data_IF_221525677721
#
_entry.id   IF_221525677721
#
_cell.length_a   1.000
_cell.length_b   1.000
_cell.length_c   1.000
_cell.angle_alpha   90.00
_cell.angle_beta   90.00
_cell.angle_gamma   90.00
#
_symmetry.space_group_name_H-M   'P 1'
#
loop_
_entity.id
_entity.type
_entity.pdbx_description
1 polymer ?
#
# COMPACT_ATOMS: atom_id res chain seq x y z
N UNK A 1 -29.65 -10.74 -12.99
CA UNK A 1 -29.14 -11.61 -13.03
C UNK A 1 -28.03 -11.76 -14.46
N UNK A 2 -27.21 -12.10 -14.47
CA UNK A 2 -26.02 -12.54 -15.19
C UNK A 2 -25.70 -14.08 -14.97
N UNK A 3 -25.79 -14.90 -16.34
CA UNK A 3 -25.39 -16.09 -16.75
C UNK A 3 -23.78 -16.18 -17.05
N UNK A 4 -22.96 -17.50 -16.60
CA UNK A 4 -21.95 -17.67 -17.36
C UNK A 4 -21.40 -18.94 -17.47
N UNK A 5 -20.32 -19.60 -18.36
CA UNK A 5 -19.85 -20.55 -18.53
C UNK A 5 -18.98 -20.74 -17.98
N UNK A 6 -18.06 -19.61 -17.73
CA UNK A 6 -16.89 -19.60 -16.91
C UNK A 6 -17.02 -18.50 -15.91
N UNK A 7 -16.61 -18.37 -14.65
CA UNK A 7 -16.39 -17.18 -13.99
C UNK A 7 -15.09 -16.98 -13.64
N UNK A 8 -14.25 -15.92 -14.05
CA UNK A 8 -13.09 -15.64 -12.97
C UNK A 8 -13.33 -14.62 -11.85
N UNK A 9 -12.80 -14.68 -10.51
CA UNK A 9 -12.54 -14.09 -9.64
C UNK A 9 -11.22 -13.32 -9.59
N UNK A 10 -11.56 -11.83 -10.05
CA UNK A 10 -10.22 -11.22 -9.74
C UNK A 10 -10.31 -10.06 -8.61
N UNK A 11 -11.45 -10.65 -7.32
CA UNK A 11 -12.23 -9.58 -6.87
C UNK A 11 -10.72 -8.24 -5.64
N UNK A 12 -9.57 -8.97 -5.72
CA UNK A 12 -8.45 -8.27 -5.17
C UNK A 12 -8.72 -8.42 -3.43
N UNK A 13 -7.98 -7.20 -2.59
CA UNK A 13 -8.01 -7.24 -1.43
C UNK A 13 -8.54 -5.87 -1.01
N UNK A 14 -9.05 -5.70 0.37
CA UNK A 14 -8.90 -4.96 1.22
C UNK A 14 -7.90 -4.88 2.24
N UNK A 15 -7.82 -3.27 2.16
CA UNK A 15 -7.07 -3.37 4.03
C UNK A 15 -7.57 -3.99 5.23
N UNK A 16 -7.17 -4.62 6.09
CA UNK A 16 -7.24 -5.58 7.08
C UNK A 16 -7.00 -4.55 8.17
N UNK A 17 -8.14 -4.55 8.90
CA UNK A 17 -8.32 -4.26 10.34
C UNK A 17 -7.92 -5.13 11.61
N UNK A 18 -8.01 -6.33 11.37
CA UNK A 18 -8.04 -7.78 12.12
C UNK A 18 -8.97 -7.57 12.97
N UNK A 19 -10.40 -7.19 12.37
CA UNK A 19 -11.30 -7.51 13.51
C UNK A 19 -11.97 -5.82 14.15
N UNK A 20 -11.06 -5.01 14.31
CA UNK A 20 -11.05 -3.75 14.85
C UNK A 20 -11.98 -2.70 14.02
N UNK A 21 -13.36 -3.06 14.03
CA UNK A 21 -13.99 -2.02 13.45
C UNK A 21 -14.35 -0.74 13.86
N UNK A 22 -13.56 0.07 15.00
CA UNK A 22 -13.80 0.83 15.74
C UNK A 22 -12.35 1.60 14.77
N UNK A 23 -11.30 1.13 14.94
CA UNK A 23 -10.04 1.45 13.88
C UNK A 23 -10.03 1.71 12.09
N UNK A 24 -11.08 0.82 12.04
CA UNK A 24 -11.86 0.78 10.43
C UNK A 24 -12.43 2.08 10.26
N UNK A 25 -13.56 2.34 11.17
CA UNK A 25 -13.99 3.73 10.81
C UNK A 25 -13.05 4.88 10.93
N UNK A 26 -11.76 5.01 11.57
CA UNK A 26 -11.41 6.61 11.96
C UNK A 26 -10.13 6.27 11.66
N UNK A 27 -9.34 5.22 11.12
CA UNK A 27 -8.11 5.39 10.46
C UNK A 27 -8.44 5.45 8.74
N UNK A 28 -7.12 5.90 8.02
CA UNK A 28 -7.26 6.31 6.62
C UNK A 28 -6.65 4.85 6.39
N UNK A 29 -7.01 4.40 5.53
CA UNK A 29 -6.64 3.19 4.35
C UNK A 29 -5.81 4.11 3.26
N UNK A 30 -4.99 2.73 2.57
CA UNK A 30 -3.72 3.19 0.89
C UNK A 30 -4.00 2.42 0.37
N UNK A 31 -4.87 1.68 -0.22
CA UNK A 31 -5.50 0.74 -1.06
C UNK A 31 -5.73 1.48 -2.64
N UNK A 32 -6.63 2.47 -2.15
CA UNK A 32 -6.93 3.09 -4.04
C UNK A 32 -6.76 4.58 -4.07
N UNK A 33 -6.80 4.70 -5.07
CA UNK A 33 -6.79 6.14 -5.55
C UNK A 33 -7.74 7.36 -4.76
N UNK A 34 -8.87 6.81 -4.36
CA UNK A 34 -10.15 7.88 -3.46
C UNK A 34 -9.36 8.20 -1.90
N UNK A 35 -8.76 7.01 -1.61
CA UNK A 35 -7.95 7.07 -0.27
C UNK A 35 -7.33 7.63 0.35
N UNK A 36 -6.40 7.25 -1.08
CA UNK A 36 -5.10 8.95 -1.48
C UNK A 36 -5.20 9.59 -1.19
N UNK A 37 -6.55 10.36 -2.36
CA UNK A 37 -7.17 11.97 -1.98
C UNK A 37 -7.69 11.90 -0.86
N UNK A 38 -8.04 10.88 -0.12
CA UNK A 38 -8.70 11.44 1.01
C UNK A 38 -7.52 11.65 2.55
N UNK A 39 -6.81 10.99 2.38
CA UNK A 39 -5.19 11.12 3.09
C UNK A 39 -4.62 12.23 3.06
N UNK A 40 -4.69 12.92 1.64
CA UNK A 40 -4.20 14.04 1.18
C UNK A 40 -5.35 15.52 2.07
N UNK A 41 -6.31 15.04 1.49
CA UNK A 41 -7.23 16.39 2.06
C UNK A 41 -7.39 16.32 3.46
N UNK A 42 -7.34 14.90 4.31
CA UNK A 42 -7.17 15.07 5.93
C UNK A 42 -6.11 15.57 6.48
N UNK A 43 -4.63 15.50 5.82
CA UNK A 43 -3.56 16.53 6.59
C UNK A 43 -3.84 17.62 6.23
N UNK A 44 -4.29 18.29 4.95
CA UNK A 44 -4.35 19.12 4.51
C UNK A 44 -5.25 20.18 5.49
N UNK A 45 -6.31 19.32 5.87
CA UNK A 45 -7.49 19.93 6.51
C UNK A 45 -6.80 20.11 8.43
N UNK A 46 -6.31 18.96 8.39
CA UNK A 46 -5.64 19.48 10.05
C UNK A 46 -4.64 20.23 9.90
N UNK A 47 -4.00 20.82 9.17
CA UNK A 47 -3.07 22.11 9.03
C UNK A 47 -3.87 23.23 9.03
N UNK A 48 -4.94 23.03 8.09
CA UNK A 48 -5.77 24.48 8.24
C UNK A 48 -6.45 24.55 9.10
N UNK A 49 -7.27 23.76 10.30
CA UNK A 49 -7.81 23.56 11.62
C UNK A 49 -6.33 24.40 12.83
N UNK A 50 -5.46 23.56 12.53
CA UNK A 50 -4.18 24.36 13.48
C UNK A 50 -4.36 25.67 13.46
N UNK A 51 -4.20 26.15 11.53
CA UNK A 51 -4.16 27.98 11.78
C UNK A 51 -5.27 28.63 12.15
N UNK A 52 -6.31 28.02 11.98
CA UNK A 52 -7.82 28.70 12.49
C UNK A 52 -8.26 28.98 13.87
N UNK A 53 -7.79 27.65 15.12
CA UNK A 53 -7.90 27.67 15.83
C UNK A 53 -7.23 27.78 16.69
N UNK A 54 -5.85 28.74 16.24
CA UNK A 54 -4.57 28.74 17.35
C UNK A 54 -4.54 28.55 18.69
N UNK A 55 -5.23 27.14 19.40
CA UNK A 55 -4.78 26.49 20.30
C UNK A 55 -3.37 25.76 20.48
N UNK A 56 -2.65 26.44 21.11
CA UNK A 56 -1.67 25.87 21.38
C UNK A 56 -0.98 24.26 22.12
N UNK A 57 -2.14 23.22 21.59
CA UNK A 57 -2.19 21.95 22.55
C UNK A 57 -3.38 21.18 22.01
N UNK A 58 -2.70 20.84 20.73
CA UNK A 58 -3.69 19.17 20.61
C UNK A 58 -2.08 18.74 19.56
N UNK A 59 -1.35 18.14 20.59
CA UNK A 59 -0.54 17.29 20.33
C UNK A 59 -0.27 16.64 18.58
N UNK A 60 -1.45 15.74 18.81
CA UNK A 60 -1.88 15.02 18.16
C UNK A 60 -2.10 15.21 16.95
N UNK A 61 -2.17 16.55 16.45
CA UNK A 61 -2.12 17.06 15.34
C UNK A 61 -0.73 17.28 14.42
N UNK A 62 0.21 17.51 14.94
CA UNK A 62 1.44 17.33 14.89
C UNK A 62 1.98 15.98 14.75
N UNK A 63 1.05 14.99 15.10
CA UNK A 63 1.94 13.33 14.73
C UNK A 63 1.22 12.94 13.70
N UNK A 64 2.12 12.60 12.87
CA UNK A 64 1.46 11.49 11.40
C UNK A 64 1.68 9.89 11.71
N UNK A 65 0.94 9.52 12.06
CA UNK A 65 1.17 8.32 12.13
C UNK A 65 1.00 7.19 11.28
N UNK A 66 1.72 6.29 11.00
CA UNK A 66 1.67 5.28 9.65
C UNK A 66 1.96 3.93 10.51
N UNK A 67 1.20 3.02 10.09
CA UNK A 67 0.91 1.38 10.90
C UNK A 67 1.47 1.06 9.55
N UNK A 68 2.33 0.19 9.72
CA UNK A 68 2.95 -1.35 8.74
C UNK A 68 4.09 -0.43 8.09
N UNK A 69 4.96 -1.38 8.11
CA UNK A 69 6.46 -1.18 7.85
C UNK A 69 6.80 -1.73 6.57
N UNK A 70 5.94 -2.19 5.62
CA UNK A 70 5.72 -2.56 4.65
C UNK A 70 6.07 -2.20 3.68
N UNK A 71 6.06 -2.48 2.03
CA UNK A 71 6.40 -1.26 1.45
C UNK A 71 5.88 -0.01 1.09
N UNK A 72 4.12 0.07 0.80
CA UNK A 72 3.71 1.03 1.13
C UNK A 72 3.57 1.64 2.40
N UNK A 73 3.84 1.37 3.49
CA UNK A 73 3.82 2.33 5.01
C UNK A 73 5.52 2.94 4.42
N UNK A 74 6.58 2.15 4.31
CA UNK A 74 8.06 2.65 4.57
C UNK A 74 7.83 3.95 3.32
N UNK A 75 7.06 3.44 1.86
CA UNK A 75 7.41 4.67 1.12
C UNK A 75 6.24 5.75 1.34
N UNK A 76 5.23 5.64 2.23
CA UNK A 76 4.27 7.09 2.41
C UNK A 76 5.05 7.65 3.48
N UNK A 77 5.90 7.09 4.45
CA UNK A 77 6.62 8.03 5.50
C UNK A 77 8.02 8.69 5.12
N UNK A 78 8.60 7.99 4.31
CA UNK A 78 9.65 8.37 3.36
C UNK A 78 8.78 10.13 2.36
N UNK A 79 7.80 9.79 1.46
CA UNK A 79 6.99 10.53 0.98
C UNK A 79 6.54 11.80 2.42
N UNK A 80 6.31 11.14 3.01
CA UNK A 80 5.56 13.05 4.05
C UNK A 80 7.01 13.45 4.62
N UNK A 81 7.77 12.41 5.19
CA UNK A 81 8.86 13.59 5.51
C UNK A 81 9.62 14.43 4.59
N UNK A 82 9.67 14.01 3.39
CA UNK A 82 10.24 14.96 1.96
C UNK A 82 9.38 16.07 2.10
N UNK A 83 8.01 16.03 1.96
CA UNK A 83 7.21 16.77 1.67
C UNK A 83 7.24 17.77 3.34
N UNK A 84 7.61 17.25 4.55
CA UNK A 84 7.36 18.15 5.66
C UNK A 84 8.46 18.89 5.17
N UNK A 85 9.90 18.55 4.94
CA UNK A 85 11.00 19.06 4.54
C UNK A 85 10.84 20.48 3.25
N UNK A 86 10.49 20.25 1.99
CA UNK A 86 10.74 20.56 1.11
C UNK A 86 9.74 21.32 0.14
N UNK A 87 8.09 20.79 0.76
CA UNK A 87 6.86 21.36 0.20
C UNK A 87 6.07 22.18 1.14
N UNK A 88 5.68 21.62 2.54
CA UNK A 88 4.97 22.04 3.53
C UNK A 88 5.57 23.32 3.79
N UNK A 89 6.54 23.59 3.94
CA UNK A 89 7.01 24.71 4.27
C UNK A 89 6.97 26.60 3.67
N UNK A 90 6.65 25.67 2.35
CA UNK A 90 6.51 26.95 1.67
C UNK A 90 5.21 26.90 1.22
N UNK A 91 4.05 25.76 1.10
CA UNK A 91 2.74 25.89 1.39
C UNK A 91 2.15 26.95 2.50
N UNK A 92 2.55 26.27 3.60
CA UNK A 92 2.26 26.79 4.95
C UNK A 92 3.09 27.65 5.54
N UNK A 93 3.94 28.84 5.51
CA UNK A 93 5.13 29.65 5.71
C UNK A 93 4.87 30.06 7.25
N UNK A 94 3.66 29.92 7.90
CA UNK A 94 3.60 30.61 9.08
C UNK A 94 3.63 29.38 10.04
N UNK A 95 3.85 27.91 9.78
CA UNK A 95 3.30 26.91 10.49
C UNK A 95 4.92 26.47 10.55
N UNK A 96 5.51 26.00 11.95
CA UNK A 96 6.92 25.05 12.19
C UNK A 96 6.74 23.37 11.65
N UNK A 97 6.87 23.41 10.17
CA UNK A 97 6.94 21.64 10.12
C UNK A 97 8.11 21.08 10.77
N UNK A 98 9.31 21.49 11.52
CA UNK A 98 10.31 21.18 12.76
C UNK A 98 9.37 20.15 13.48
N UNK A 99 8.32 20.56 14.11
CA UNK A 99 7.40 20.14 15.31
C UNK A 99 6.75 19.01 14.56
N UNK A 100 6.27 18.66 13.39
CA UNK A 100 5.45 17.56 12.37
C UNK A 100 6.32 16.09 12.55
N UNK A 101 5.69 15.36 13.52
CA UNK A 101 6.79 14.02 13.70
C UNK A 101 5.91 12.98 12.76
N UNK A 102 6.99 12.40 12.27
CA UNK A 102 6.53 10.94 11.18
C UNK A 102 7.30 9.96 11.96
N UNK A 103 6.11 8.86 12.01
CA UNK A 103 6.16 7.94 12.65
C UNK A 103 5.54 6.78 11.92
N UNK A 104 6.75 5.52 11.84
CA UNK A 104 6.17 4.19 11.50
C UNK A 104 6.04 3.41 12.34
N UNK A 105 5.19 2.50 12.62
CA UNK A 105 4.78 1.57 13.46
C UNK A 105 4.80 0.35 12.57
N UNK A 106 5.95 -0.52 13.61
CA UNK A 106 5.81 -2.22 12.78
C UNK A 106 6.15 -3.01 14.19
N UNK A 107 5.43 -4.03 13.93
CA UNK A 107 5.40 -4.96 14.58
C UNK A 107 6.32 -6.00 14.25
N UNK A 108 7.10 -5.58 13.65
CA UNK A 108 8.97 -6.67 12.94
C UNK A 108 9.87 -5.41 13.74
N UNK A 109 10.90 -5.72 13.73
CA UNK A 109 12.37 -5.23 14.30
C UNK A 109 12.67 -4.43 12.93
N UNK A 110 12.56 -4.81 11.56
CA UNK A 110 13.38 -3.88 10.37
C UNK A 110 12.19 -3.98 9.65
N UNK A 111 12.09 -2.87 8.29
CA UNK A 111 11.20 -2.72 7.59
C UNK A 111 11.29 -3.53 6.25
N UNK A 112 10.54 -3.44 5.51
CA UNK A 112 10.32 -4.23 4.23
C UNK A 112 10.64 -6.27 4.65
N UNK A 113 10.09 -6.59 5.30
CA UNK A 113 10.03 -7.61 5.77
C UNK A 113 10.49 -8.84 4.93
N UNK A 114 9.33 -8.69 3.71
CA UNK A 114 10.02 -9.64 2.63
C UNK A 114 11.15 -9.76 1.63
N UNK A 115 11.82 -8.39 1.71
CA UNK A 115 13.32 -8.04 1.47
C UNK A 115 14.59 -8.92 1.91
N UNK A 116 15.47 -8.58 1.35
CA UNK A 116 16.70 -9.05 2.00
C UNK A 116 17.51 -8.09 2.88
N UNK A 117 18.00 -8.85 3.75
CA UNK A 117 18.97 -7.72 4.94
C UNK A 117 19.32 -7.24 4.92
N UNK A 118 20.34 -6.60 3.43
CA UNK A 118 21.13 -5.77 3.18
C UNK A 118 20.03 -4.48 2.53
N UNK A 119 18.52 -5.23 2.34
CA UNK A 119 17.81 -3.60 1.31
C UNK A 119 17.03 -3.11 2.91
N UNK A 120 16.92 -4.20 3.63
CA UNK A 120 15.86 -3.61 5.07
C UNK A 120 17.18 -3.10 6.04
N UNK A 121 18.08 -3.13 6.25
CA UNK A 121 19.36 -1.80 6.85
C UNK A 121 19.05 -0.82 6.46
N UNK A 122 19.60 -1.06 4.97
CA UNK A 122 19.28 0.59 3.71
C UNK A 122 18.66 1.26 3.94
N UNK A 123 17.18 0.35 4.16
CA UNK A 123 15.90 1.04 4.20
C UNK A 123 15.89 1.82 5.67
N UNK A 124 15.90 1.25 6.78
CA UNK A 124 15.64 1.44 8.01
C UNK A 124 16.38 2.69 8.55
N UNK A 125 18.40 3.02 7.31
CA UNK A 125 19.30 3.85 7.78
C UNK A 125 18.49 5.16 6.75
N UNK A 126 17.70 5.12 5.51
CA UNK A 126 17.29 6.12 5.13
C UNK A 126 16.04 6.85 6.19
N UNK A 127 15.30 6.14 6.47
CA UNK A 127 14.21 6.04 7.33
C UNK A 127 14.59 7.12 8.22
N UNK A 128 15.66 6.52 8.92
CA UNK A 128 16.34 7.65 10.48
C UNK A 128 16.96 8.84 9.20
N UNK A 129 17.22 8.84 8.49
CA UNK A 129 18.25 9.94 7.64
C UNK A 129 16.85 11.18 7.47
N UNK A 130 16.21 10.44 7.23
CA UNK A 130 15.08 11.48 6.74
C UNK A 130 14.07 12.09 7.89
N UNK A 131 14.68 11.48 9.19
CA UNK A 131 13.72 11.71 10.08
C UNK A 131 12.83 11.01 11.11
N UNK A 132 12.37 10.33 10.17
CA UNK A 132 10.96 9.31 10.61
C UNK A 132 11.59 8.57 11.88
N UNK A 133 10.66 8.94 12.82
CA UNK A 133 10.29 8.13 13.89
C UNK A 133 9.76 6.50 13.67
N UNK A 134 11.14 5.65 13.78
CA UNK A 134 10.93 4.06 13.37
C UNK A 134 10.47 3.65 14.69
N UNK A 135 8.89 3.34 14.82
CA UNK A 135 8.69 2.58 16.22
C UNK A 135 8.61 1.00 16.04
N UNK A 136 9.81 0.28 16.19
CA UNK A 136 10.11 -1.65 15.52
C UNK A 136 9.62 -1.92 17.00
N UNK A 137 9.21 -3.39 16.84
CA UNK A 137 8.86 -4.60 17.67
C UNK A 137 7.43 -3.91 18.02
N UNK A 138 6.13 -3.20 17.79
CA UNK A 138 5.11 -2.23 18.26
C UNK A 138 4.23 -2.44 17.57
N UNK A 139 3.33 -2.96 18.23
CA UNK A 139 2.09 -3.37 17.55
C UNK A 139 0.74 -2.39 18.35
N UNK A 140 0.01 -1.88 17.29
CA UNK A 140 -1.22 -1.30 17.38
C UNK A 140 -2.33 -1.74 17.82
N UNK A 141 -2.71 -1.81 18.86
CA UNK A 141 -3.82 -2.61 19.41
C UNK A 141 -5.53 -1.47 19.33
N UNK A 142 -5.26 -0.94 19.68
CA UNK A 142 -6.62 0.20 19.00
C UNK A 142 -5.80 1.60 19.01
N UNK A 143 -6.93 2.45 18.02
CA UNK A 143 -7.14 4.12 18.16
C UNK A 143 -8.62 4.74 18.22
N UNK A 144 -8.74 5.49 19.01
CA UNK A 144 -10.34 5.66 19.41
C UNK A 144 -10.33 7.77 18.56
N UNK A 145 -9.53 7.72 17.69
CA UNK A 145 -9.48 8.78 16.82
C UNK A 145 -8.50 10.47 17.56
N UNK A 146 -8.29 10.23 18.09
CA UNK A 146 -7.35 10.90 19.35
C UNK A 146 -5.87 10.58 19.94
N UNK A 147 -5.84 9.21 20.27
CA UNK A 147 -4.73 8.66 20.59
C UNK A 147 -4.69 7.46 20.06
N UNK A 148 -3.67 7.14 19.45
CA UNK A 148 -2.98 5.69 19.36
C UNK A 148 -2.69 4.75 20.00
N UNK A 149 -2.64 3.51 20.34
CA UNK A 149 -2.81 2.49 21.46
C UNK A 149 -1.73 1.58 20.84
N UNK A 150 -0.95 1.01 21.73
CA UNK A 150 -0.15 -0.06 21.60
C UNK A 150 0.34 -1.41 22.25
N UNK A 151 0.23 -2.36 22.27
CA UNK A 151 0.81 -3.66 22.72
C UNK A 151 1.52 -3.39 23.66
N UNK A 152 2.73 -2.42 23.89
CA UNK A 152 3.77 -1.97 25.22
C UNK A 152 2.81 -1.71 26.57
N UNK A 153 1.51 -1.06 25.90
CA UNK A 153 0.91 -0.31 27.03
C UNK A 153 1.30 1.53 26.81
N UNK A 154 2.19 1.60 25.58
CA UNK A 154 2.69 3.07 24.82
C UNK A 154 1.36 3.68 24.28
N UNK A 155 1.62 4.93 24.22
CA UNK A 155 0.30 5.59 23.46
C UNK A 155 0.81 7.18 22.65
N UNK A 156 0.39 7.13 21.75
CA UNK A 156 0.58 8.74 21.19
C UNK A 156 -0.87 8.93 20.87
N UNK A 157 -0.84 10.77 20.86
CA UNK A 157 -1.70 11.55 20.62
C UNK A 157 -1.57 11.62 19.14
N UNK A 158 -2.50 11.23 18.44
CA UNK A 158 -2.51 11.40 16.63
C UNK A 158 -3.90 11.51 16.32
N UNK A 159 -4.20 12.73 14.92
CA UNK A 159 -5.34 12.68 14.36
C UNK A 159 -5.17 12.00 13.14
N UNK A 160 -3.69 12.08 12.57
CA UNK A 160 -3.62 11.36 11.60
C UNK A 160 -3.17 10.22 11.09
N UNK A 161 -3.95 8.90 11.24
CA UNK A 161 -3.26 7.17 11.42
C UNK A 161 -3.73 6.94 10.23
N UNK A 162 -2.47 6.53 9.41
CA UNK A 162 -2.60 5.92 7.88
C UNK A 162 -2.63 4.38 8.52
N UNK A 163 -3.21 3.65 8.31
CA UNK A 163 -3.67 2.09 8.31
C UNK A 163 -2.68 1.03 6.95
N UNK A 164 -1.17 1.00 6.84
CA UNK A 164 -0.79 0.19 6.12
C UNK A 164 -0.49 -1.30 6.72
N UNK A 165 -0.83 -1.72 7.69
CA UNK A 165 -0.65 -2.93 8.39
C UNK A 165 -1.36 -4.16 7.89
N UNK A 166 -1.67 -4.84 6.03
CA UNK A 166 -1.83 -5.66 6.01
C UNK A 166 -3.45 -5.67 4.93
N UNK A 167 -3.81 -7.08 4.43
CA UNK A 167 -4.58 -6.72 3.53
C UNK A 167 -5.24 -8.06 3.80
N UNK A 168 -6.80 -8.11 3.33
CA UNK A 168 -7.24 -9.51 3.59
C UNK A 168 -8.42 -9.52 2.05
N UNK A 169 -8.75 -11.06 1.84
CA UNK A 169 -9.46 -11.11 0.32
C UNK A 169 -10.65 -10.16 0.46
N UNK A 170 -11.39 -9.72 -0.59
CA UNK A 170 -12.86 -9.04 -0.94
C UNK A 170 -13.21 -10.37 -1.58
N UNK A 171 -13.89 -11.74 -0.24
CA UNK A 171 -14.66 -12.53 -0.76
C UNK A 171 -16.23 -12.27 -0.90
N UNK A 172 -16.56 -13.21 -2.00
CA UNK A 172 -18.03 -12.82 -2.03
C UNK A 172 -18.72 -13.34 -1.09
N UNK A 173 -19.65 -12.79 -0.53
CA UNK A 173 -20.91 -13.45 0.44
C UNK A 173 -21.39 -14.38 -0.04
N UNK A 174 -22.00 -15.33 1.35
CA UNK A 174 -21.92 -17.07 1.13
C UNK A 174 -21.41 -17.62 0.31
N UNK A 175 -20.11 -17.80 0.50
CA UNK A 175 -19.55 -18.81 -0.34
C UNK A 175 -19.04 -19.80 0.91
N UNK A 176 -18.74 -21.10 0.28
CA UNK A 176 -18.58 -21.98 0.99
C UNK A 176 -16.79 -21.88 2.13
N UNK A 177 -16.68 -21.32 3.62
CA UNK A 177 -15.80 -21.35 4.30
C UNK A 177 -14.15 -22.52 4.40
N UNK A 178 -15.13 -23.93 3.65
CA UNK A 178 -14.35 -24.50 3.73
C UNK A 178 -13.43 -24.78 2.74
N UNK A 179 -13.94 -23.80 1.38
CA UNK A 179 -12.90 -23.85 0.57
C UNK A 179 -12.05 -22.14 0.39
N UNK A 180 -12.48 -21.68 1.80
CA UNK A 180 -11.37 -20.49 2.07
C UNK A 180 -10.46 -20.29 3.03
N UNK A 181 -9.16 -19.88 2.75
CA UNK A 181 -8.01 -19.69 3.53
C UNK A 181 -7.87 -18.37 3.99
N UNK A 182 -7.99 -17.46 4.98
CA UNK A 182 -7.20 -16.56 5.19
C UNK A 182 -8.37 -15.51 4.81
N UNK A 183 -9.52 -15.77 3.70
CA UNK A 183 -10.19 -14.84 3.25
C UNK A 183 -9.99 -15.53 2.25
N UNK A 184 -9.52 -15.84 0.83
CA UNK A 184 -9.00 -16.26 0.41
C UNK A 184 -9.20 -17.56 -0.89
N UNK A 185 -9.89 -17.93 -1.50
CA UNK A 185 -9.96 -18.80 -2.43
C UNK A 185 -9.05 -19.87 -2.67
N UNK A 186 -9.47 -21.64 -2.25
CA UNK A 186 -8.87 -22.07 -2.70
C UNK A 186 -8.76 -22.53 -3.49
N UNK A 187 -7.48 -22.39 -5.03
CA UNK A 187 -7.30 -22.91 -6.25
C UNK A 187 -6.30 -23.79 -6.47
N UNK A 188 -6.41 -24.61 -7.47
CA UNK A 188 -5.21 -25.57 -8.33
C UNK A 188 -4.19 -24.62 -8.68
N UNK A 189 -3.30 -25.29 -8.93
CA UNK A 189 -2.48 -24.70 -9.92
C UNK A 189 -2.84 -24.25 -11.58
N UNK A 190 -3.91 -24.46 -11.93
CA UNK A 190 -5.34 -23.87 -13.18
C UNK A 190 -6.04 -22.84 -13.00
N UNK A 191 -5.97 -22.29 -11.71
CA UNK A 191 -5.98 -21.05 -10.84
C UNK A 191 -8.09 -21.61 -10.65
N UNK A 192 -8.46 -22.96 -10.92
CA UNK A 192 -10.23 -23.41 -10.39
C UNK A 192 -10.25 -23.59 -8.73
N UNK A 193 -11.33 -23.05 -8.84
CA UNK A 193 -11.50 -22.88 -6.97
C UNK A 193 -12.20 -24.63 -6.69
N UNK A 194 -11.68 -24.86 -5.87
CA UNK A 194 -11.88 -26.04 -4.52
C UNK A 194 -13.63 -26.09 -5.08
N UNK A 195 -13.56 -27.60 -5.81
CA UNK A 195 -15.43 -27.33 -5.76
C UNK A 195 -15.85 -26.98 -6.80
N UNK A 196 -15.07 -26.53 -7.83
CA UNK A 196 -15.87 -26.27 -9.00
C UNK A 196 -13.96 -26.49 -10.30
N UNK A 197 -15.37 -26.92 -11.53
CA UNK A 197 -14.61 -26.68 -12.86
C UNK A 197 -14.86 -25.70 -13.63
N UNK A 198 -15.99 -24.69 -13.60
CA UNK A 198 -15.96 -23.18 -14.23
C UNK A 198 -15.52 -22.06 -13.50
N UNK A 199 -15.55 -22.60 -12.12
CA UNK A 199 -15.26 -20.79 -11.16
C UNK A 199 -13.42 -21.04 -10.79
N UNK A 200 -12.99 -19.78 -11.28
CA UNK A 200 -11.47 -19.45 -11.40
C UNK A 200 -11.50 -18.24 -9.93
N UNK A 201 -10.19 -18.34 -9.41
CA UNK A 201 -10.03 -16.97 -9.15
C UNK A 201 -8.39 -16.74 -9.26
N UNK A 202 -8.17 -15.73 -9.37
CA UNK A 202 -6.59 -14.98 -10.06
C UNK A 202 -6.50 -13.90 -8.66
N UNK A 203 -4.80 -13.57 -9.12
CA UNK A 203 -4.23 -12.58 -7.80
C UNK A 203 -4.46 -13.01 -6.37
N UNK A 204 -4.34 -11.15 -5.62
CA UNK A 204 -4.36 -11.70 -4.42
C UNK A 204 -6.04 -12.36 -3.20
N UNK A 205 -6.90 -12.83 -4.13
CA UNK A 205 -8.12 -13.31 -3.69
C UNK A 205 -7.89 -14.95 -4.30
N UNK A 206 -7.15 -15.23 -4.41
CA UNK A 206 -6.34 -16.86 -5.05
C UNK A 206 -5.27 -17.04 -3.92
N UNK A 207 -5.46 -17.98 -2.93
CA UNK A 207 -4.86 -18.91 -2.43
C UNK A 207 -4.49 -20.31 -3.04
N UNK A 208 -3.25 -20.18 -3.53
CA UNK A 208 -2.51 -21.55 -4.52
C UNK A 208 -1.28 -21.85 -4.40
N UNK A 209 -1.33 -22.74 -3.70
CA UNK A 209 -0.02 -23.47 -3.05
C UNK A 209 0.70 -24.21 -3.81
N UNK A 210 2.06 -24.00 -4.21
CA UNK A 210 2.90 -24.59 -5.11
C UNK A 210 4.42 -25.58 -4.35
N UNK A 211 4.75 -26.08 -4.75
CA UNK A 211 6.28 -26.56 -4.10
C UNK A 211 7.19 -25.41 -3.34
N UNK A 212 6.96 -24.33 -4.40
CA UNK A 212 8.06 -22.81 -4.27
C UNK A 212 7.15 -22.15 -2.70
N UNK A 213 5.95 -22.09 -2.91
CA UNK A 213 4.95 -21.60 -2.01
C UNK A 213 4.10 -22.52 -1.25
N UNK A 214 4.34 -22.80 -0.26
CA UNK A 214 3.48 -23.51 0.34
C UNK A 214 2.60 -22.92 0.97
N UNK A 215 2.47 -21.54 1.57
CA UNK A 215 1.54 -21.11 2.14
C UNK A 215 0.59 -19.86 1.02
N UNK A 216 0.78 -20.25 -0.23
CA UNK A 216 0.62 -19.58 -1.37
C UNK A 216 1.09 -18.39 -1.81
N UNK A 217 0.98 -18.47 -3.31
CA UNK A 217 1.84 -17.33 -3.92
C UNK A 217 1.54 -15.76 -2.96
N UNK A 218 2.61 -14.90 -3.00
CA UNK A 218 2.45 -13.44 -2.26
C UNK A 218 1.37 -12.59 -3.19
N UNK A 219 1.03 -11.80 -2.35
CA UNK A 219 -0.21 -10.87 -3.07
C UNK A 219 0.42 -9.67 -3.86
N UNK A 220 0.75 -9.88 -4.55
CA UNK A 220 1.82 -8.99 -6.07
C UNK A 220 1.31 -8.89 -6.62
N UNK A 221 1.33 -7.84 -7.91
CA UNK A 221 0.56 -7.21 -8.79
C UNK A 221 1.21 -8.37 -10.05
N UNK A 222 2.33 -8.58 -9.94
CA UNK A 222 3.11 -9.31 -10.98
C UNK A 222 2.52 -11.15 -10.75
N UNK A 223 2.03 -11.49 -9.58
CA UNK A 223 1.47 -12.68 -9.43
C UNK A 223 -0.05 -12.67 -9.89
N UNK A 224 -0.51 -11.54 -9.93
CA UNK A 224 -2.07 -11.30 -10.72
C UNK A 224 -1.95 -11.38 -12.32
N UNK A 225 -1.15 -10.49 -12.72
CA UNK A 225 -0.52 -10.35 -13.87
C UNK A 225 -0.33 -11.36 -14.86
N UNK A 226 0.58 -12.47 -13.88
CA UNK A 226 0.95 -13.67 -14.56
C UNK A 226 -0.37 -14.89 -14.66
N UNK A 227 -0.88 -14.95 -13.65
CA UNK A 227 -2.05 -15.92 -13.24
C UNK A 227 -2.81 -15.35 -14.09
N UNK A 228 -3.56 -14.19 -14.83
CA UNK A 228 -3.94 -13.64 -15.81
C UNK A 228 -3.60 -13.91 -17.30
N UNK A 229 -2.56 -14.10 -17.24
CA UNK A 229 -2.01 -14.20 -18.91
C UNK A 229 -1.63 -15.67 -18.83
N UNK A 230 -1.73 -16.76 -17.60
CA UNK A 230 -1.32 -17.99 -17.89
C UNK A 230 -2.92 -18.53 -18.09
N UNK A 231 -3.77 -18.30 -16.94
CA UNK A 231 -5.56 -18.55 -17.38
C UNK A 231 -5.57 -18.22 -19.13
N UNK A 232 -5.24 -17.04 -18.98
CA UNK A 232 -6.22 -16.33 -20.78
C UNK A 232 -5.42 -17.58 -21.65
N UNK A 233 -3.84 -17.91 -21.79
CA UNK A 233 -3.82 -18.50 -22.26
C UNK A 233 -4.03 -20.03 -22.37
N UNK A 234 -4.49 -20.65 -21.61
CA UNK A 234 -5.01 -22.03 -21.05
C UNK A 234 -6.49 -21.87 -21.66
N UNK A 235 -6.88 -20.96 -21.57
CA UNK A 235 -8.40 -21.04 -21.82
C UNK A 235 -8.94 -20.95 -23.59
N UNK A 236 -7.39 -20.99 -24.10
CA UNK A 236 -7.31 -20.46 -25.52
C UNK A 236 -7.27 -22.24 -26.32
N UNK A 237 -6.84 -23.35 -25.29
CA UNK A 237 -6.58 -24.70 -25.86
C UNK A 237 -8.05 -25.36 -26.08
N UNK A 238 -7.84 -25.79 -26.38
CA UNK A 238 -8.63 -26.81 -27.37
C UNK A 238 -9.43 -28.15 -26.09
N UNK A 239 -8.09 -28.33 -25.30
CA UNK A 239 -8.47 -29.60 -24.42
C UNK A 239 -7.91 -28.71 -23.13
N UNK A 240 -8.26 -29.08 -21.73
CA UNK A 240 -7.88 -28.86 -20.31
C UNK A 240 -6.48 -29.68 -20.28
N UNK A 241 -6.35 -30.73 -21.26
CA UNK A 241 -5.02 -31.70 -20.97
C UNK A 241 -3.77 -30.99 -21.40
N UNK A 242 -4.29 -29.78 -21.94
CA UNK A 242 -3.24 -29.03 -22.77
C UNK A 242 -2.69 -27.78 -21.70
N UNK A 243 -3.38 -27.80 -20.87
CA UNK A 243 -2.94 -26.49 -19.76
C UNK A 243 -2.08 -26.56 -18.96
N UNK A 244 -1.13 -25.23 -19.07
CA UNK A 244 -0.15 -24.89 -18.25
C UNK A 244 -0.56 -24.89 -16.78
N UNK A 245 0.06 -25.30 -16.09
CA UNK A 245 -0.08 -24.97 -14.53
C UNK A 245 1.26 -23.86 -14.22
N UNK A 246 0.54 -23.17 -13.09
CA UNK A 246 1.27 -21.91 -13.00
C UNK A 246 2.13 -22.14 -11.77
N UNK A 247 3.49 -20.97 -11.91
CA UNK A 247 4.17 -21.25 -10.81
C UNK A 247 4.88 -19.63 -10.85
N UNK A 248 5.12 -19.11 -9.73
CA UNK A 248 5.63 -17.88 -9.41
C UNK A 248 7.27 -18.06 -9.48
N UNK A 249 7.73 -16.96 -10.85
CA UNK A 249 8.87 -16.28 -10.50
C UNK A 249 8.94 -15.48 -10.45
N UNK A 250 10.20 -15.21 -9.13
CA UNK A 250 10.41 -14.00 -8.37
C UNK A 250 11.60 -12.96 -9.24
N UNK A 251 11.25 -12.26 -9.77
CA UNK A 251 11.93 -11.27 -10.50
C UNK A 251 12.49 -9.93 -9.65
N UNK A 252 12.85 -10.41 -7.99
CA UNK A 252 13.17 -9.10 -7.46
C UNK A 252 11.93 -8.25 -6.72
N UNK A 253 12.66 -7.48 -5.62
CA UNK A 253 11.72 -6.52 -5.23
C UNK A 253 12.02 -5.30 -5.18
N UNK A 254 11.37 -4.75 -4.93
CA UNK A 254 11.65 -2.77 -4.82
C UNK A 254 11.20 -1.34 -4.48
N UNK A 255 11.39 -0.88 -3.47
CA UNK A 255 11.08 -0.52 -2.91
C UNK A 255 11.75 1.37 -2.89
N UNK A 256 10.82 2.52 -2.71
CA UNK A 256 11.32 3.93 -2.55
C UNK A 256 11.44 4.89 -1.61
N UNK A 257 11.86 4.78 -0.43
CA UNK A 257 12.28 5.43 0.51
C UNK A 257 12.26 7.26 0.25
N UNK A 258 12.15 7.41 -0.49
CA UNK A 258 12.24 9.04 -0.67
C UNK A 258 13.35 9.42 -2.19
N UNK A 259 13.20 10.87 -2.40
CA UNK A 259 14.21 10.85 -3.67
C UNK A 259 15.97 10.74 -3.21
N UNK A 260 16.02 9.96 -4.23
CA UNK A 260 17.46 9.34 -4.41
C UNK A 260 17.80 8.39 -3.60
N UNK A 261 16.61 7.90 -2.57
CA UNK A 261 16.79 6.81 -1.54
C UNK A 261 15.80 5.84 -1.90
N UNK A 262 16.22 4.71 -2.51
CA UNK A 262 15.27 3.38 -2.70
C UNK A 262 16.53 2.23 -2.59
N UNK A 263 15.84 0.52 -2.34
CA UNK A 263 16.72 -0.40 -2.53
C UNK A 263 15.88 -1.19 -3.17
N UNK A 264 16.70 -1.88 -4.29
CA UNK A 264 16.57 -2.98 -4.99
C UNK A 264 17.19 -4.41 -4.89
N UNK A 265 16.32 -5.28 -4.86
CA UNK A 265 17.20 -6.61 -4.29
C UNK A 265 15.84 -8.11 -5.47
N UNK A 266 17.18 -7.72 -6.25
CA UNK A 266 16.80 -9.27 -7.77
C UNK A 266 17.58 -10.25 -7.41
N UNK A 267 16.98 -11.33 -7.70
CA UNK A 267 17.83 -12.73 -7.25
C UNK A 267 18.95 -12.47 -7.23
N UNK A 268 19.64 -11.96 -8.46
CA UNK A 268 21.13 -12.34 -8.04
C UNK A 268 22.22 -10.61 -7.75
N UNK A 269 21.62 -9.77 -7.72
CA UNK A 269 22.26 -8.55 -7.41
C UNK A 269 21.18 -7.78 -6.77
N UNK A 270 22.00 -6.97 -5.84
CA UNK A 270 21.07 -5.94 -4.92
C UNK A 270 21.46 -4.28 -4.95
N UNK A 271 21.12 -3.55 -4.95
CA UNK A 271 21.61 -2.32 -4.93
C UNK A 271 21.00 -1.13 -4.41
N UNK A 272 21.22 0.14 -3.65
CA UNK A 272 20.86 0.70 -2.94
C UNK A 272 21.14 2.30 -3.17
N UNK A 273 20.42 3.26 -2.94
CA UNK A 273 20.40 4.66 -2.93
C UNK A 273 19.98 5.56 -4.38
N UNK A 274 20.60 6.22 -4.56
CA UNK A 274 20.47 6.86 -5.74
C UNK A 274 20.39 6.12 -7.50
N UNK A 275 21.06 4.92 -7.51
CA UNK A 275 21.17 4.18 -8.65
C UNK A 275 19.89 3.26 -8.55
N UNK A 276 19.58 3.33 -7.55
CA UNK A 276 18.24 2.39 -7.18
C UNK A 276 17.47 3.09 -7.50
N UNK A 277 17.13 4.31 -6.78
CA UNK A 277 16.36 4.93 -7.34
C UNK A 277 15.63 5.46 -8.69
N UNK A 278 16.46 5.66 -9.30
CA UNK A 278 16.90 6.01 -10.95
C UNK A 278 16.12 4.47 -11.45
N UNK A 279 16.78 3.30 -11.34
CA UNK A 279 15.89 1.64 -11.50
C UNK A 279 14.62 1.80 -11.27
N UNK A 280 14.44 1.81 -9.94
CA UNK A 280 12.88 2.10 -9.44
C UNK A 280 11.92 3.17 -10.71
N UNK A 281 12.25 4.05 -10.67
CA UNK A 281 11.75 5.21 -11.55
C UNK A 281 11.78 4.36 -12.92
N UNK A 282 12.14 4.32 -13.42
CA UNK A 282 13.04 3.88 -14.79
C UNK A 282 11.66 2.60 -15.18
N UNK A 283 11.36 1.27 -14.48
CA UNK A 283 10.76 0.13 -14.19
C UNK A 283 9.62 0.67 -14.11
N UNK A 284 9.07 1.38 -12.92
CA UNK A 284 7.51 1.90 -12.92
C UNK A 284 7.09 2.63 -13.81
N UNK A 285 7.94 3.66 -14.57
CA UNK A 285 7.71 4.36 -15.89
C UNK A 285 7.26 3.13 -16.76
N UNK A 286 8.16 2.48 -16.88
CA UNK A 286 7.41 1.16 -17.87
C UNK A 286 6.84 0.25 -18.12
N UNK A 287 6.12 -0.15 -16.39
CA UNK A 287 4.74 -1.01 -16.42
C UNK A 287 3.61 -0.52 -16.20
N UNK A 288 3.31 1.29 -17.03
CA UNK A 288 2.24 1.89 -17.29
C UNK A 288 2.04 1.28 -18.48
N UNK A 289 0.88 0.71 -17.99
CA UNK A 289 0.20 0.16 -19.59
C UNK A 289 0.26 1.01 -20.58
N UNK A 290 -0.52 2.39 -20.47
CA UNK A 290 -0.63 3.17 -21.50
C UNK A 290 0.49 4.37 -21.89
N UNK A 291 0.71 4.65 -22.81
CA UNK A 291 2.27 5.24 -23.42
C UNK A 291 1.59 7.13 -22.93
N UNK A 292 0.82 7.43 -23.39
CA UNK A 292 0.02 8.22 -22.77
C UNK A 292 0.24 8.97 -21.17
N UNK A 293 -0.22 7.90 -20.69
CA UNK A 293 -0.03 7.71 -19.29
C UNK A 293 1.45 8.12 -18.54
N UNK A 294 2.02 7.40 -18.88
CA UNK A 294 3.56 6.58 -18.91
C UNK A 294 4.28 8.40 -19.43
N UNK A 295 3.90 9.27 -20.71
CA UNK A 295 4.44 10.61 -21.19
C UNK A 295 4.34 11.09 -19.82
N UNK A 296 2.45 11.74 -19.23
CA UNK A 296 2.63 12.85 -18.78
C UNK A 296 2.97 12.43 -17.35
N UNK A 297 3.37 11.07 -16.81
CA UNK A 297 3.95 10.53 -15.43
C UNK A 297 5.03 11.30 -15.44
N UNK A 298 5.97 10.87 -16.49
CA UNK A 298 7.44 10.96 -16.63
C UNK A 298 7.54 12.79 -16.88
N UNK A 299 6.74 13.19 -17.58
CA UNK A 299 7.20 14.90 -17.20
C UNK A 299 6.14 15.43 -15.97
N UNK A 300 5.42 15.19 -15.25
CA UNK A 300 5.35 15.31 -14.05
C UNK A 300 5.99 15.11 -12.74
N UNK A 301 6.86 14.12 -12.78
CA UNK A 301 8.45 13.27 -12.28
C UNK A 301 8.94 14.11 -12.34
N UNK A 302 9.34 14.63 -13.58
CA UNK A 302 10.20 15.89 -13.89
C UNK A 302 10.39 17.07 -13.56
N UNK A 303 9.43 17.48 -14.04
CA UNK A 303 8.52 19.03 -12.80
C UNK A 303 8.99 18.76 -11.63
N UNK A 304 8.13 17.86 -10.87
CA UNK A 304 8.19 17.60 -9.51
C UNK A 304 10.06 17.60 -8.84
N UNK A 305 10.43 16.73 -9.62
CA UNK A 305 11.96 16.85 -9.70
C UNK A 305 12.82 18.15 -9.32
N UNK A 306 12.37 18.94 -10.61
CA UNK A 306 12.83 20.64 -10.78
C UNK A 306 12.38 21.18 -9.83
N UNK A 307 11.60 21.22 -9.45
CA UNK A 307 10.75 22.30 -8.78
C UNK A 307 10.35 22.44 -7.38
N UNK A 308 10.62 20.67 -6.62
CA UNK A 308 10.05 20.61 -5.33
C UNK A 308 9.18 20.75 -5.10
N UNK A 309 7.98 20.29 -5.97
CA UNK A 309 6.88 21.33 -5.53
C UNK A 309 5.86 20.17 -6.34
N UNK A 310 4.57 19.76 -5.80
CA UNK A 310 3.59 19.27 -6.31
C UNK A 310 1.98 19.48 -6.56
N UNK A 311 1.88 19.83 -7.86
CA UNK A 311 0.94 20.20 -8.23
C UNK A 311 -0.92 20.24 -7.60
N UNK A 312 -0.91 19.89 -6.63
CA UNK A 312 -2.38 19.42 -6.27
C UNK A 312 -2.54 20.07 -4.60
N UNK A 313 -2.64 21.05 -4.58
CA UNK A 313 -3.05 21.99 -3.17
C UNK A 313 -4.80 22.19 -3.26
N UNK A 314 -5.29 21.19 -3.75
CA UNK A 314 -7.14 21.28 -4.07
C UNK A 314 -7.64 20.41 -3.51
N UNK A 315 -7.96 21.01 -1.90
CA UNK A 315 -8.93 19.78 -0.85
C UNK A 315 -9.93 19.46 -1.92
N UNK A 316 -10.50 18.24 -2.19
CA UNK A 316 -12.00 17.77 -2.97
C UNK A 316 -12.69 17.15 -1.78
N UNK A 317 -13.61 18.09 -1.36
CA UNK A 317 -14.67 17.19 -0.65
C UNK A 317 -15.64 16.52 -1.10
N UNK A 318 -15.35 15.32 -0.52
CA UNK A 318 -16.14 14.41 -0.79
C UNK A 318 -18.03 14.94 -1.33
N UNK A 319 -18.47 14.66 -2.04
CA UNK A 319 -20.03 14.72 -2.12
C UNK A 319 -20.82 14.34 -0.95
N UNK A 320 -20.94 14.85 0.19
CA UNK A 320 -21.70 14.40 1.14
C UNK A 320 -23.04 13.91 0.40
N UNK A 321 -23.72 12.84 0.09
CA UNK A 321 -24.69 12.78 -0.33
C UNK A 321 -26.01 13.75 0.73
N UNK A 322 -26.12 14.83 -0.34
CA UNK A 322 -26.82 15.74 -0.08
C UNK A 322 -28.27 15.21 0.37
N UNK A 323 -28.96 14.95 1.22
CA UNK A 323 -30.19 14.31 1.12
C UNK A 323 -31.60 15.26 -0.03
N UNK A 324 -31.09 15.92 -0.77
CA UNK A 324 -31.89 17.13 -1.34
C UNK A 324 -31.75 16.87 -3.04
N UNK A 325 -31.05 15.52 -3.23
CA UNK A 325 -31.05 15.39 -4.75
C UNK A 325 -32.39 14.14 -5.44
N UNK A 326 -32.64 15.22 -5.81
CA UNK A 326 -34.15 14.49 -6.27
C UNK A 326 -34.01 13.40 -7.42
#
# INVERSE_FOLDING_TARGET
VFTYDKLVIATGCKTNFFGNLKMQSLALGMKNTQEAITIRNHILMTFEKMIIERKASDDGNWNLVIVGSGPTGVELAGAFSEMKTSILPRDYPRMNFSDLNIILISSSDRPLDAMSQESQDAAEKYLVQLGVNFMKNERVTDYDGEVIHMQSGNSIPTNNVIWAAGVTGNIIDDFNKENLVRNRYIVDRYNKVKGFDNIFAIGDIAYMETPKYPQAHPQLANVAINQGKNLARNFKKDSEKDWKEYEYIDRGSMATIGKHRAVVDLPNFKFQGFLAWYFWMFLHLMLILSVRNKIAIFFNWMWSYINKDSSLRLIIAPNRKNPTEQ
#
